data_IF_590680426146
#
_entry.id   IF_590680426146
#
_cell.length_a   1.000
_cell.length_b   1.000
_cell.length_c   1.000
_cell.angle_alpha   90.00
_cell.angle_beta   90.00
_cell.angle_gamma   90.00
#
_symmetry.space_group_name_H-M   'P 1'
#
loop_
_entity.id
_entity.type
_entity.pdbx_description
1 polymer ?
#
# COMPACT_ATOMS: atom_id res chain seq x y z
N UNK A 1 -0.03 34.33 2.79
CA UNK A 1 1.28 34.16 1.64
C UNK A 1 0.46 33.30 1.02
N UNK A 2 -0.60 33.32 -0.20
CA UNK A 2 -0.88 32.39 -1.53
C UNK A 2 -0.10 32.06 -2.39
N UNK A 3 -0.43 30.72 -2.49
CA UNK A 3 0.10 30.04 -3.65
C UNK A 3 1.02 30.21 -4.77
N UNK A 4 2.05 30.07 -4.72
CA UNK A 4 3.37 29.76 -6.19
C UNK A 4 2.65 28.33 -6.82
N UNK A 5 1.72 28.91 -7.96
CA UNK A 5 1.26 27.67 -8.37
C UNK A 5 2.76 26.93 -9.39
N UNK A 6 3.44 26.08 -8.64
CA UNK A 6 4.42 25.62 -8.92
C UNK A 6 3.93 24.24 -9.76
N UNK A 7 3.99 24.50 -10.96
CA UNK A 7 3.84 23.21 -11.94
C UNK A 7 4.14 21.55 -11.56
N UNK A 8 3.79 20.75 -10.20
CA UNK A 8 3.93 19.59 -10.07
C UNK A 8 4.56 18.78 -11.05
N UNK A 9 5.77 18.46 -11.18
CA UNK A 9 6.38 17.80 -12.20
C UNK A 9 6.05 16.74 -11.91
N UNK A 10 5.31 15.11 -12.64
CA UNK A 10 4.49 13.83 -12.02
C UNK A 10 6.07 13.37 -12.52
N UNK A 11 6.31 12.44 -11.65
CA UNK A 11 7.36 10.91 -11.27
C UNK A 11 6.80 9.92 -12.38
N UNK A 12 5.22 10.18 -12.25
CA UNK A 12 4.40 8.57 -13.08
C UNK A 12 4.33 8.79 -14.66
N UNK A 13 4.02 9.98 -14.91
CA UNK A 13 3.65 10.29 -16.15
C UNK A 13 3.97 11.86 -16.72
N UNK A 14 4.14 12.11 -18.02
CA UNK A 14 4.38 12.94 -18.45
C UNK A 14 6.11 12.97 -18.87
N UNK A 15 6.24 14.77 -19.86
CA UNK A 15 7.92 14.03 -19.83
C UNK A 15 8.84 14.09 -19.49
N UNK A 16 9.03 14.72 -17.80
CA UNK A 16 10.08 14.11 -17.08
C UNK A 16 10.61 12.96 -17.12
N UNK A 17 10.09 11.77 -17.46
CA UNK A 17 10.68 10.29 -17.11
C UNK A 17 11.51 10.14 -18.19
N UNK A 18 10.60 10.55 -19.27
CA UNK A 18 10.92 10.30 -21.04
C UNK A 18 12.08 11.13 -21.05
N UNK A 19 12.36 12.59 -20.98
CA UNK A 19 13.19 13.09 -20.96
C UNK A 19 15.07 12.52 -20.65
N UNK A 20 14.67 11.78 -19.26
CA UNK A 20 15.71 11.47 -18.45
C UNK A 20 16.40 10.32 -18.69
N UNK A 21 15.16 9.84 -19.49
CA UNK A 21 15.38 8.14 -20.39
C UNK A 21 16.48 8.40 -21.70
N UNK A 22 15.59 9.63 -22.51
CA UNK A 22 16.41 9.80 -23.60
C UNK A 22 17.82 10.56 -22.98
N UNK A 23 18.14 11.00 -22.12
CA UNK A 23 19.60 11.78 -21.32
C UNK A 23 20.48 10.80 -21.35
N UNK A 24 19.72 10.11 -20.31
CA UNK A 24 20.91 9.06 -20.16
C UNK A 24 21.26 8.23 -21.26
N UNK A 25 20.32 7.71 -22.37
CA UNK A 25 20.49 6.89 -23.29
C UNK A 25 21.80 7.42 -24.11
N UNK A 26 21.41 9.01 -24.52
CA UNK A 26 23.27 9.74 -24.86
C UNK A 26 24.14 9.83 -24.02
N UNK A 27 24.34 9.65 -22.84
CA UNK A 27 25.09 9.86 -22.26
C UNK A 27 26.10 8.19 -22.34
N UNK A 28 25.37 7.21 -22.11
CA UNK A 28 25.59 5.77 -22.16
C UNK A 28 26.35 5.90 -23.60
N UNK A 29 26.24 5.91 -25.06
CA UNK A 29 26.35 6.24 -26.17
C UNK A 29 27.75 6.93 -26.57
N UNK A 30 27.73 8.11 -25.80
CA UNK A 30 29.09 9.00 -25.83
C UNK A 30 30.15 8.27 -24.88
N UNK A 31 29.57 7.39 -23.71
CA UNK A 31 30.44 6.55 -22.81
C UNK A 31 31.22 5.54 -23.36
N UNK A 32 30.02 4.83 -24.43
CA UNK A 32 30.81 3.69 -25.22
C UNK A 32 31.44 3.93 -26.54
N UNK A 33 30.44 4.95 -26.98
CA UNK A 33 31.31 4.57 -28.68
C UNK A 33 32.23 5.48 -29.33
N UNK A 34 33.10 5.92 -28.89
CA UNK A 34 34.39 6.46 -29.30
C UNK A 34 35.92 5.48 -28.98
N UNK A 35 35.38 4.10 -28.44
CA UNK A 35 36.71 3.81 -28.33
C UNK A 35 37.40 2.85 -29.69
N UNK A 36 37.97 2.39 -29.09
CA UNK A 36 39.29 1.05 -30.49
C UNK A 36 37.98 0.26 -30.66
N UNK A 37 38.18 -1.00 -31.86
CA UNK A 37 37.96 -1.77 -32.05
C UNK A 37 38.22 -3.27 -31.04
N UNK A 38 39.50 -2.86 -30.73
CA UNK A 38 39.84 -3.65 -29.61
C UNK A 38 39.67 -3.74 -29.01
N UNK A 39 39.10 -2.70 -28.15
CA UNK A 39 38.55 -2.20 -26.82
C UNK A 39 36.78 -2.87 -26.95
N UNK A 40 36.33 -2.54 -27.93
CA UNK A 40 34.91 -2.87 -28.22
C UNK A 40 34.69 -4.25 -27.96
N UNK A 41 35.65 -4.89 -29.10
CA UNK A 41 35.66 -6.83 -29.00
C UNK A 41 36.39 -7.39 -28.04
N UNK A 42 36.74 -6.39 -26.84
CA UNK A 42 37.08 -7.23 -25.53
C UNK A 42 35.94 -6.71 -24.35
N UNK A 43 35.45 -6.22 -24.25
CA UNK A 43 35.10 -5.56 -22.88
C UNK A 43 33.54 -5.20 -23.21
N UNK A 44 32.90 -4.79 -24.36
CA UNK A 44 31.87 -4.99 -24.67
C UNK A 44 30.79 -6.08 -24.30
N UNK A 45 30.84 -7.23 -25.06
CA UNK A 45 30.55 -8.82 -24.35
C UNK A 45 30.67 -8.81 -23.15
N UNK A 46 31.88 -8.20 -22.22
CA UNK A 46 31.90 -8.59 -20.82
C UNK A 46 31.01 -7.70 -20.00
N UNK A 47 30.92 -6.20 -20.91
CA UNK A 47 30.16 -5.41 -20.06
C UNK A 47 28.65 -5.86 -20.12
N UNK A 48 27.99 -6.69 -21.40
CA UNK A 48 26.94 -6.94 -21.47
C UNK A 48 26.58 -8.12 -20.66
N UNK A 49 27.65 -9.06 -20.68
CA UNK A 49 27.06 -10.09 -19.38
C UNK A 49 27.13 -10.20 -18.11
N UNK A 50 27.92 -8.89 -17.42
CA UNK A 50 27.69 -8.11 -16.39
C UNK A 50 26.18 -7.70 -16.29
N UNK A 51 25.59 -6.67 -16.81
CA UNK A 51 24.50 -6.42 -17.26
C UNK A 51 23.33 -7.40 -17.07
N UNK A 52 23.22 -8.35 -18.19
CA UNK A 52 22.49 -9.83 -18.46
C UNK A 52 22.37 -10.15 -17.19
N UNK A 53 23.33 -10.82 -16.12
CA UNK A 53 23.82 -11.24 -14.86
C UNK A 53 23.27 -10.08 -13.91
N UNK A 54 23.02 -9.03 -13.71
CA UNK A 54 22.26 -8.62 -13.36
C UNK A 54 21.05 -8.44 -12.70
N UNK A 55 20.40 -7.84 -14.18
CA UNK A 55 19.20 -7.78 -14.65
C UNK A 55 18.21 -9.25 -14.42
N UNK A 56 19.06 -10.35 -14.97
CA UNK A 56 18.60 -11.91 -14.66
C UNK A 56 18.43 -12.34 -12.87
N UNK A 57 19.48 -11.74 -11.94
CA UNK A 57 19.28 -11.46 -10.50
C UNK A 57 18.54 -10.81 -10.22
N UNK A 58 17.90 -10.05 -10.62
CA UNK A 58 17.10 -8.91 -10.05
C UNK A 58 15.92 -9.38 -9.96
N UNK A 59 15.10 -10.17 -11.51
CA UNK A 59 14.49 -10.61 -12.43
C UNK A 59 13.57 -11.57 -11.19
N UNK A 60 15.23 -12.61 -10.98
CA UNK A 60 14.91 -13.86 -9.77
C UNK A 60 14.57 -13.31 -8.43
N UNK A 61 15.22 -12.26 -7.43
CA UNK A 61 15.23 -12.11 -6.80
C UNK A 61 13.10 -11.19 -6.70
N UNK A 62 12.98 -10.38 -7.39
CA UNK A 62 11.56 -10.00 -7.37
C UNK A 62 10.55 -10.87 -7.54
N UNK A 63 10.92 -12.41 -8.71
CA UNK A 63 9.81 -13.15 -8.51
C UNK A 63 9.88 -14.13 -7.38
N UNK A 64 11.07 -14.23 -6.36
CA UNK A 64 11.14 -14.89 -5.40
C UNK A 64 10.60 -14.18 -3.69
N UNK A 65 10.50 -12.96 -4.24
CA UNK A 65 10.01 -12.29 -3.25
C UNK A 65 8.54 -12.06 -3.48
N UNK A 66 7.98 -12.39 -5.00
CA UNK A 66 6.30 -12.28 -5.34
C UNK A 66 5.73 -11.12 -5.53
N UNK A 67 6.50 -10.03 -5.85
CA UNK A 67 6.16 -8.35 -5.49
C UNK A 67 5.66 -8.48 -7.43
N UNK A 68 6.21 -9.41 -8.57
CA UNK A 68 5.24 -9.51 -9.65
C UNK A 68 4.81 -10.46 -9.62
N UNK A 69 3.94 -10.57 -10.75
CA UNK A 69 2.87 -11.84 -10.67
C UNK A 69 2.42 -11.74 -12.08
N UNK A 70 1.20 -12.61 -12.79
CA UNK A 70 0.36 -12.69 -13.93
C UNK A 70 -0.24 -11.27 -13.88
N UNK A 71 -0.81 -10.35 -13.43
CA UNK A 71 -1.44 -9.42 -13.07
C UNK A 71 -0.93 -8.17 -13.05
N UNK A 72 0.24 -8.14 -12.75
CA UNK A 72 1.09 -6.85 -12.55
C UNK A 72 2.60 -6.92 -12.42
N UNK A 73 2.71 -7.37 -13.87
CA UNK A 73 4.21 -7.91 -14.21
C UNK A 73 5.46 -6.41 -14.15
N UNK A 74 5.91 -6.80 -14.02
CA UNK A 74 7.24 -5.36 -13.84
C UNK A 74 7.71 -5.34 -15.12
N UNK A 75 7.58 -3.99 -15.59
CA UNK A 75 7.96 -3.24 -17.05
C UNK A 75 9.12 -3.73 -18.18
N UNK A 76 9.08 -4.26 -19.00
CA UNK A 76 10.25 -4.96 -19.67
C UNK A 76 11.64 -3.58 -19.83
N UNK A 77 11.05 -2.47 -19.58
CA UNK A 77 12.02 -1.23 -19.58
C UNK A 77 12.97 -1.13 -18.12
N UNK A 78 12.53 -1.67 -17.03
CA UNK A 78 13.25 -1.88 -15.85
C UNK A 78 14.10 -3.02 -15.73
N UNK A 79 14.00 -3.69 -16.55
CA UNK A 79 15.89 -4.83 -16.77
C UNK A 79 16.07 -3.88 -17.90
N UNK A 80 15.73 -3.89 -18.98
CA UNK A 80 16.90 -2.81 -19.92
C UNK A 80 17.54 -2.02 -18.78
N UNK A 81 17.07 -1.22 -17.88
CA UNK A 81 17.42 -0.11 -17.59
C UNK A 81 18.87 -0.37 -16.57
N UNK A 82 18.12 -1.96 -15.77
CA UNK A 82 18.96 -2.60 -15.07
C UNK A 82 20.40 -3.28 -15.41
N UNK A 83 19.96 -4.14 -16.56
CA UNK A 83 21.55 -4.42 -17.66
C UNK A 83 22.27 -3.01 -17.67
N UNK A 84 21.55 -1.70 -18.37
CA UNK A 84 22.28 -0.69 -18.75
C UNK A 84 22.90 -0.55 -17.35
N UNK A 85 22.59 -0.42 -16.61
CA UNK A 85 23.75 -0.05 -15.06
C UNK A 85 24.64 -0.67 -14.70
N UNK A 86 24.93 -2.22 -15.02
CA UNK A 86 25.67 -3.01 -15.10
C UNK A 86 26.67 -2.63 -16.48
N UNK A 87 26.37 -2.67 -17.05
CA UNK A 87 27.22 -2.07 -18.28
C UNK A 87 27.67 -0.80 -18.27
N UNK A 88 26.72 0.40 -17.82
CA UNK A 88 27.43 1.36 -17.33
C UNK A 88 28.98 1.50 -16.42
N UNK A 89 28.40 0.74 -15.30
CA UNK A 89 29.55 0.67 -14.48
C UNK A 89 31.05 0.07 -14.79
N UNK A 90 30.56 -1.11 -15.66
CA UNK A 90 31.92 -1.74 -16.11
C UNK A 90 32.35 -1.38 -17.39
N UNK A 91 31.84 -0.25 -18.07
CA UNK A 91 32.23 0.45 -18.88
C UNK A 91 33.25 1.79 -18.27
N UNK A 92 32.79 2.59 -16.95
CA UNK A 92 33.54 3.12 -15.83
C UNK A 92 34.79 2.34 -15.51
N UNK A 93 34.50 1.41 -14.70
CA UNK A 93 35.56 0.94 -13.76
C UNK A 93 36.75 0.18 -15.12
N UNK A 94 36.44 -0.26 -16.34
CA UNK A 94 37.61 -1.02 -17.12
C UNK A 94 37.78 0.17 -17.95
N UNK A 95 36.86 1.39 -17.95
CA UNK A 95 37.62 2.36 -19.07
C UNK A 95 38.21 3.18 -18.61
N UNK A 96 38.61 3.28 -17.23
CA UNK A 96 38.94 4.62 -16.35
C UNK A 96 40.21 4.72 -17.54
N UNK A 97 41.51 4.19 -17.08
CA UNK A 97 42.67 4.23 -16.93
C UNK A 97 42.97 4.99 -18.14
N UNK A 98 41.89 4.43 -19.34
CA UNK A 98 42.24 4.52 -20.83
C UNK A 98 41.78 5.83 -21.36
N UNK A 99 40.48 6.24 -20.73
CA UNK A 99 39.87 7.82 -21.06
C UNK A 99 40.17 8.69 -21.08
N UNK A 100 40.07 9.59 -21.73
CA UNK A 100 40.13 10.87 -21.47
C UNK A 100 39.40 11.63 -20.76
N UNK A 101 39.63 12.81 -20.00
CA UNK A 101 39.45 13.10 -18.86
C UNK A 101 37.32 13.81 -18.68
N UNK A 102 37.33 14.32 -19.81
CA UNK A 102 35.79 14.30 -20.66
C UNK A 102 35.07 13.42 -19.90
N UNK A 103 35.53 12.11 -20.57
CA UNK A 103 34.64 10.90 -20.98
C UNK A 103 34.95 9.85 -19.41
N UNK A 104 35.73 10.45 -18.54
CA UNK A 104 35.37 10.24 -17.07
C UNK A 104 34.52 10.64 -16.37
N UNK A 105 34.15 11.83 -17.04
CA UNK A 105 32.98 12.69 -16.20
C UNK A 105 31.79 12.24 -16.85
N UNK A 106 31.55 11.93 -18.27
CA UNK A 106 30.39 11.06 -18.87
C UNK A 106 30.33 9.86 -18.64
N UNK A 107 31.23 8.89 -18.29
CA UNK A 107 31.01 7.78 -17.74
C UNK A 107 30.61 7.34 -16.27
N UNK A 108 31.16 8.56 -15.62
CA UNK A 108 30.85 8.40 -14.25
C UNK A 108 29.17 9.69 -14.11
N UNK A 109 28.98 9.92 -14.72
CA UNK A 109 27.67 10.77 -14.65
C UNK A 109 26.47 9.70 -15.45
N UNK A 110 27.35 8.61 -16.44
CA UNK A 110 25.79 7.71 -16.50
C UNK A 110 25.13 6.61 -15.46
N UNK A 111 26.52 6.38 -14.46
CA UNK A 111 25.91 5.53 -13.63
C UNK A 111 24.60 5.56 -12.85
N UNK A 112 24.91 6.78 -12.23
CA UNK A 112 23.66 7.51 -11.09
C UNK A 112 22.45 7.56 -12.36
N UNK A 113 22.77 8.46 -14.04
CA UNK A 113 21.83 8.37 -14.78
C UNK A 113 20.79 7.55 -15.12
N UNK A 114 21.66 5.76 -15.22
CA UNK A 114 20.89 4.68 -15.60
C UNK A 114 20.39 4.29 -13.98
N UNK A 115 21.16 4.44 -13.06
CA UNK A 115 20.15 3.59 -12.05
C UNK A 115 19.11 4.90 -11.47
N UNK A 116 19.02 6.00 -11.99
CA UNK A 116 17.76 6.99 -11.96
C UNK A 116 15.89 6.38 -12.74
N UNK A 117 17.44 6.63 -14.16
CA UNK A 117 16.39 5.72 -15.35
C UNK A 117 15.78 4.48 -14.78
N UNK A 118 16.34 3.76 -13.93
CA UNK A 118 15.44 2.38 -13.58
C UNK A 118 15.29 2.46 -12.32
N UNK A 119 15.22 3.25 -11.17
CA UNK A 119 14.30 4.12 -10.27
C UNK A 119 12.83 4.98 -10.68
N UNK A 120 13.17 5.31 -11.61
CA UNK A 120 11.82 6.22 -12.32
C UNK A 120 10.78 4.70 -13.05
N UNK A 121 11.55 3.92 -13.95
CA UNK A 121 11.00 2.57 -14.56
C UNK A 121 10.15 2.05 -13.01
N UNK A 122 10.44 1.37 -11.93
CA UNK A 122 10.11 0.81 -10.66
C UNK A 122 9.23 2.03 -9.85
N UNK A 123 9.40 3.24 -9.95
CA UNK A 123 8.51 3.85 -9.34
C UNK A 123 6.92 4.16 -10.48
N UNK A 124 6.92 4.26 -11.85
CA UNK A 124 6.31 3.86 -12.43
C UNK A 124 5.45 2.91 -12.54
N UNK A 125 6.15 1.51 -12.35
CA UNK A 125 5.58 0.23 -12.33
C UNK A 125 4.71 0.03 -10.95
N UNK A 126 5.37 0.46 -9.40
CA UNK A 126 4.73 0.39 -8.13
C UNK A 126 4.28 1.55 -7.92
N UNK A 127 4.18 2.99 -8.40
CA UNK A 127 3.48 4.12 -8.41
C UNK A 127 3.80 4.68 -7.43
N UNK A 128 4.78 4.71 -6.20
CA UNK A 128 4.37 4.91 -4.53
C UNK A 128 4.95 6.35 -4.49
N UNK A 129 5.52 7.06 -5.43
CA UNK A 129 6.39 8.71 -5.23
C UNK A 129 5.26 9.44 -6.44
N UNK A 130 4.31 10.11 -6.43
CA UNK A 130 3.18 10.50 -7.45
C UNK A 130 4.31 11.90 -8.08
N UNK A 131 4.71 12.29 -7.50
CA UNK A 131 5.30 13.78 -7.55
C UNK A 131 6.95 14.04 -7.05
N UNK A 132 7.34 15.11 -7.59
CA UNK A 132 8.41 15.89 -6.85
C UNK A 132 8.32 16.12 -5.66
N UNK A 133 7.32 16.78 -5.23
CA UNK A 133 7.09 17.22 -4.01
C UNK A 133 6.30 16.42 -2.80
N UNK A 134 5.25 15.31 -3.25
CA UNK A 134 5.45 14.33 -2.76
C UNK A 134 6.46 13.33 -2.27
N UNK A 135 7.35 13.08 -2.62
CA UNK A 135 8.69 12.51 -2.56
C UNK A 135 9.67 13.16 -1.60
N UNK A 136 9.70 14.67 -1.92
CA UNK A 136 10.62 15.49 -0.92
C UNK A 136 9.53 15.25 0.33
N UNK A 137 8.21 15.62 0.28
CA UNK A 137 7.75 15.58 1.46
C UNK A 137 8.17 14.11 2.58
N UNK A 138 7.86 12.94 1.59
CA UNK A 138 8.20 12.06 2.39
C UNK A 138 9.59 11.81 2.89
N UNK A 139 10.63 12.02 2.08
CA UNK A 139 12.33 12.36 2.52
C UNK A 139 12.19 13.24 3.31
N UNK A 140 11.62 14.16 3.50
CA UNK A 140 11.77 15.07 4.74
C UNK A 140 11.01 15.02 5.96
N UNK A 141 9.97 13.97 6.24
CA UNK A 141 9.09 13.57 6.93
C UNK A 141 8.69 14.95 7.66
N UNK A 142 7.45 15.72 6.68
CA UNK A 142 7.46 17.15 7.32
C UNK A 142 5.62 17.04 7.95
N UNK A 143 5.65 18.30 8.32
CA UNK A 143 4.40 17.72 9.29
C UNK A 143 2.96 17.16 8.08
N UNK A 144 2.10 16.48 8.58
CA UNK A 144 0.91 15.93 7.98
C UNK A 144 -0.22 17.54 8.04
N UNK A 145 -1.40 17.26 7.37
CA UNK A 145 -2.36 18.37 7.16
C UNK A 145 -2.70 18.03 8.57
N UNK A 146 -2.86 19.19 9.47
CA UNK A 146 -3.96 19.45 10.58
C UNK A 146 -3.26 18.49 12.01
N UNK A 147 -1.75 18.38 11.76
CA UNK A 147 -1.45 17.74 12.87
C UNK A 147 -1.50 17.99 13.85
N UNK A 148 -1.63 18.19 15.00
CA UNK A 148 -1.57 18.47 16.15
C UNK A 148 -1.34 17.67 17.19
N UNK A 149 -0.23 18.36 18.15
CA UNK A 149 0.04 17.41 19.56
C UNK A 149 -1.41 16.64 20.48
N UNK A 150 -0.85 16.03 21.46
CA UNK A 150 -1.99 15.58 22.19
C UNK A 150 -2.65 16.11 22.81
N UNK A 151 -1.61 17.57 23.35
CA UNK A 151 -2.02 18.17 24.57
C UNK A 151 -3.17 19.57 23.59
N UNK A 152 -2.58 19.59 22.69
CA UNK A 152 -3.52 20.27 21.60
C UNK A 152 -4.86 20.27 21.38
N UNK A 153 -4.65 18.75 20.87
CA UNK A 153 -6.03 17.95 20.62
C UNK A 153 -7.00 18.10 21.63
N UNK A 154 -6.93 17.71 23.47
CA UNK A 154 -6.99 17.48 24.64
C UNK A 154 -7.35 18.79 25.01
N UNK A 155 -7.22 19.67 24.82
CA UNK A 155 -7.79 21.37 25.18
C UNK A 155 -8.52 21.48 24.42
N UNK A 156 -8.69 21.14 22.71
CA UNK A 156 -9.63 21.41 21.78
C UNK A 156 -11.13 20.86 22.66
N UNK A 157 -10.71 19.71 23.09
CA UNK A 157 -11.81 19.00 23.57
C UNK A 157 -12.37 19.07 24.55
N UNK A 158 -11.50 19.82 25.73
CA UNK A 158 -12.16 19.93 26.84
C UNK A 158 -12.74 21.43 26.75
N UNK A 159 -12.84 22.31 25.66
CA UNK A 159 -13.22 23.28 25.14
C UNK A 159 -14.85 23.00 24.73
N UNK A 160 -15.05 21.73 23.97
CA UNK A 160 -15.99 21.49 23.09
C UNK A 160 -15.85 21.96 21.76
N UNK A 161 -14.77 22.04 21.17
CA UNK A 161 -14.80 22.74 20.18
C UNK A 161 -15.17 22.16 18.27
N UNK A 162 -15.60 21.13 18.51
CA UNK A 162 -16.42 20.21 17.42
C UNK A 162 -17.28 20.95 16.61
N UNK A 163 -18.02 21.82 17.22
CA UNK A 163 -19.09 22.41 16.29
C UNK A 163 -18.51 23.45 15.26
N UNK A 164 -17.21 23.64 15.52
CA UNK A 164 -16.28 25.52 14.92
C UNK A 164 -15.45 24.54 13.76
N UNK A 165 -14.97 23.26 13.99
CA UNK A 165 -14.16 22.33 13.45
C UNK A 165 -14.71 22.26 12.25
N UNK A 166 -14.18 22.24 11.04
CA UNK A 166 -14.68 21.59 9.83
C UNK A 166 -13.82 20.46 8.63
N UNK A 167 -12.87 20.50 9.70
CA UNK A 167 -11.44 19.38 9.76
C UNK A 167 -11.80 18.76 10.71
N UNK A 168 -10.76 17.15 10.62
CA UNK A 168 -10.33 16.18 11.75
C UNK A 168 -9.05 16.99 11.92
N UNK A 169 -8.75 16.12 12.91
CA UNK A 169 -6.94 16.66 13.43
C UNK A 169 -6.25 15.05 13.41
N UNK A 170 -4.68 15.39 12.86
CA UNK A 170 -3.88 14.00 13.14
C UNK A 170 -3.02 14.34 14.07
N UNK A 171 -3.08 12.73 14.90
CA UNK A 171 -2.21 13.13 16.12
C UNK A 171 -1.36 12.20 15.78
N UNK A 172 -0.22 11.56 15.99
CA UNK A 172 1.28 11.03 15.99
C UNK A 172 1.60 10.19 17.36
N UNK A 173 1.33 9.17 17.48
CA UNK A 173 1.28 9.00 18.90
C UNK A 173 2.53 7.52 18.88
N UNK A 174 2.86 7.35 20.10
CA UNK A 174 3.84 5.80 20.11
C UNK A 174 2.88 4.95 21.35
N UNK A 175 2.55 4.10 20.65
CA UNK A 175 1.92 3.16 20.99
C UNK A 175 2.48 2.16 22.08
N UNK A 176 2.09 1.61 22.82
CA UNK A 176 3.34 0.80 23.82
C UNK A 176 3.21 -0.25 22.97
N UNK A 177 4.19 -1.24 22.95
CA UNK A 177 4.46 -2.68 22.74
C UNK A 177 4.71 -4.03 23.82
N UNK A 178 3.82 -3.40 25.01
CA UNK A 178 3.86 -4.12 26.19
C UNK A 178 3.50 -5.88 26.06
N UNK A 179 2.36 -6.26 25.04
CA UNK A 179 1.86 -7.01 24.70
C UNK A 179 2.23 -8.19 23.72
N UNK A 180 2.91 -7.46 22.62
CA UNK A 180 3.29 -8.26 21.52
C UNK A 180 4.73 -7.90 21.47
N UNK A 181 5.49 -7.37 22.08
CA UNK A 181 7.37 -6.78 22.07
C UNK A 181 7.83 -6.47 20.55
N UNK A 182 6.62 -5.93 19.88
CA UNK A 182 7.01 -5.57 18.39
C UNK A 182 7.48 -4.30 18.43
N UNK A 183 8.88 -4.23 17.42
CA UNK A 183 9.32 -2.77 17.31
C UNK A 183 8.38 -2.08 16.35
N UNK A 184 7.87 -1.23 16.46
CA UNK A 184 7.19 -0.51 15.18
C UNK A 184 7.35 1.13 15.05
N UNK A 185 7.12 1.65 14.46
CA UNK A 185 7.18 3.33 13.91
C UNK A 185 5.83 3.72 14.63
N UNK A 186 6.05 5.00 15.12
CA UNK A 186 4.62 6.16 15.86
C UNK A 186 3.56 5.75 14.42
N UNK A 187 2.19 5.73 15.06
CA UNK A 187 0.93 5.28 14.47
C UNK A 187 0.55 6.92 14.41
N UNK A 188 -0.59 6.82 13.62
CA UNK A 188 -0.96 8.25 13.21
C UNK A 188 -2.29 8.04 13.67
N UNK A 189 -3.57 9.20 14.32
CA UNK A 189 -4.87 8.56 14.59
C UNK A 189 -5.31 10.15 14.13
N UNK A 190 -6.52 9.56 13.28
CA UNK A 190 -7.49 10.84 12.43
C UNK A 190 -8.46 10.96 13.59
N UNK A 191 -8.83 11.93 14.39
CA UNK A 191 -9.84 12.73 15.07
C UNK A 191 -11.03 13.56 14.05
N UNK A 192 -11.79 13.39 14.18
CA UNK A 192 -13.10 13.59 13.18
C UNK A 192 -13.49 14.72 14.35
N UNK A 193 -14.11 15.74 13.43
CA UNK A 193 -15.07 16.75 14.55
C UNK A 193 -15.90 16.36 16.13
N UNK A 194 -16.24 15.15 15.41
CA UNK A 194 -17.77 15.18 16.41
C UNK A 194 -16.88 14.64 17.69
N UNK A 195 -15.64 14.32 17.61
CA UNK A 195 -14.20 13.38 18.63
C UNK A 195 -14.30 14.58 19.73
N UNK A 196 -14.72 15.95 19.45
CA UNK A 196 -14.40 17.17 19.91
C UNK A 196 -15.63 17.50 20.62
N UNK A 197 -16.49 17.03 20.52
CA UNK A 197 -17.91 17.77 20.88
C UNK A 197 -18.13 17.30 22.41
N UNK A 198 -17.58 16.21 22.43
CA UNK A 198 -17.67 15.49 24.20
C UNK A 198 -16.70 15.14 24.35
N UNK A 199 -16.28 14.82 25.86
CA UNK A 199 -15.61 14.48 26.46
C UNK A 199 -15.71 12.77 27.26
N UNK A 200 -17.11 12.25 26.25
CA UNK A 200 -17.55 11.19 26.38
C UNK A 200 -18.02 10.06 25.01
N UNK A 201 -17.33 10.61 23.82
CA UNK A 201 -17.96 9.98 22.69
C UNK A 201 -16.95 8.79 22.21
N UNK A 202 -18.09 7.68 22.39
CA UNK A 202 -17.62 5.93 21.72
C UNK A 202 -18.18 5.98 20.22
N UNK A 203 -17.44 6.76 19.50
CA UNK A 203 -17.29 6.51 17.80
C UNK A 203 -16.59 5.43 17.69
N UNK A 204 -16.79 5.27 16.72
CA UNK A 204 -16.58 3.96 15.99
C UNK A 204 -15.09 3.95 15.75
N UNK A 205 -14.10 3.21 15.25
CA UNK A 205 -12.85 3.25 14.78
C UNK A 205 -12.79 2.15 13.88
N UNK A 206 -11.99 2.70 12.82
CA UNK A 206 -11.08 2.17 11.73
C UNK A 206 -9.72 1.85 11.73
N UNK A 207 -9.03 0.70 12.14
CA UNK A 207 -7.96 0.41 11.61
C UNK A 207 -7.31 0.14 10.25
N UNK A 208 -6.33 0.44 9.93
CA UNK A 208 -6.18 1.14 8.44
C UNK A 208 -4.50 1.27 8.38
N UNK A 209 -4.10 -0.53 7.36
CA UNK A 209 -3.25 -0.96 7.39
C UNK A 209 -2.75 -0.91 5.83
N UNK A 210 -1.63 -0.82 5.85
CA UNK A 210 -0.99 0.03 4.78
C UNK A 210 -0.48 -1.33 3.37
N UNK A 211 0.22 -1.61 2.59
CA UNK A 211 0.96 -2.45 1.95
C UNK A 211 2.24 -2.96 2.44
N UNK A 212 2.60 -3.38 2.07
CA UNK A 212 4.10 -4.08 2.15
C UNK A 212 5.17 -3.15 2.54
N UNK A 213 5.07 -2.67 1.47
CA UNK A 213 5.98 -1.35 0.96
C UNK A 213 5.43 0.19 2.11
N UNK A 214 5.27 0.77 3.47
CA UNK A 214 4.73 1.10 3.97
C UNK A 214 5.24 2.27 4.87
N UNK A 215 4.88 3.54 5.17
CA UNK A 215 4.63 3.91 6.42
C UNK A 215 3.13 4.25 7.00
N UNK A 216 3.05 5.00 8.33
CA UNK A 216 1.75 4.91 8.65
C UNK A 216 1.08 5.99 7.98
N UNK A 217 1.94 7.24 7.44
CA UNK A 217 1.65 8.36 7.06
C UNK A 217 1.10 8.36 4.94
N UNK A 218 1.19 6.98 4.76
CA UNK A 218 0.84 6.56 3.30
C UNK A 218 -0.59 6.83 3.22
N UNK A 219 -1.31 6.38 3.53
CA UNK A 219 -3.05 6.09 3.56
C UNK A 219 -3.03 7.36 3.90
N UNK A 220 -2.55 8.60 4.17
CA UNK A 220 -2.49 10.04 4.39
C UNK A 220 -2.06 10.78 3.09
N UNK A 221 -0.60 10.71 2.98
CA UNK A 221 -0.72 11.36 1.90
C UNK A 221 -0.62 10.89 0.42
N UNK A 222 -0.77 9.74 0.40
CA UNK A 222 -0.51 8.44 -0.86
C UNK A 222 -2.08 7.97 -0.53
N UNK A 223 -2.76 7.68 -0.12
CA UNK A 223 -4.59 7.44 -0.37
C UNK A 223 -5.27 8.57 0.28
N UNK A 224 -4.84 9.51 0.47
CA UNK A 224 -5.78 10.69 0.91
C UNK A 224 -6.45 10.50 1.66
N UNK A 225 -6.72 9.74 2.78
CA UNK A 225 -7.56 9.55 3.35
C UNK A 225 -8.35 10.19 4.35
N UNK A 226 -7.71 11.06 4.69
CA UNK A 226 -8.28 12.12 5.64
C UNK A 226 -8.36 12.80 4.69
N UNK A 227 -8.52 13.40 3.59
CA UNK A 227 -9.71 14.57 2.87
C UNK A 227 -10.96 13.43 2.73
N UNK A 228 -10.78 12.58 1.99
CA UNK A 228 -11.81 11.50 2.03
C UNK A 228 -12.80 11.63 3.59
N UNK A 229 -12.03 11.35 4.93
CA UNK A 229 -12.88 11.17 5.94
C UNK A 229 -13.73 12.96 6.69
N UNK A 230 -12.55 13.61 6.06
CA UNK A 230 -13.13 15.19 6.06
C UNK A 230 -14.46 15.45 5.12
N UNK A 231 -14.11 14.81 4.02
CA UNK A 231 -15.72 15.34 3.13
C UNK A 231 -16.72 14.42 3.82
N UNK A 232 -16.56 13.19 3.98
CA UNK A 232 -17.24 12.27 4.81
C UNK A 232 -17.73 13.18 5.53
N UNK A 233 -17.18 13.17 6.76
CA UNK A 233 -17.45 13.71 7.96
C UNK A 233 -18.13 15.46 7.66
N UNK A 234 -18.07 16.26 7.18
CA UNK A 234 -18.85 17.25 6.53
C UNK A 234 -20.07 17.03 6.34
N UNK A 235 -20.54 15.86 5.56
CA UNK A 235 -22.01 15.77 5.04
C UNK A 235 -22.84 15.07 6.07
N UNK A 236 -21.68 14.40 6.96
CA UNK A 236 -22.55 13.29 8.77
C UNK A 236 -22.18 14.91 9.70
N UNK A 237 -22.49 15.89 9.89
CA UNK A 237 -22.52 16.83 10.80
C UNK A 237 -21.48 16.64 11.63
N UNK A 238 -20.17 16.37 11.06
CA UNK A 238 -19.03 16.19 11.77
C UNK A 238 -18.71 14.97 12.30
N UNK A 239 -19.71 14.02 11.60
CA UNK A 239 -19.46 12.35 12.22
C UNK A 239 -18.51 11.72 11.09
N UNK A 240 -17.62 11.01 11.79
CA UNK A 240 -17.07 10.08 10.90
C UNK A 240 -16.39 8.99 11.96
N UNK A 241 -15.77 7.76 11.38
CA UNK A 241 -14.91 7.25 12.31
C UNK A 241 -13.79 7.54 13.01
N UNK A 242 -13.45 7.45 13.91
CA UNK A 242 -11.63 7.76 14.60
C UNK A 242 -10.69 6.51 13.39
N UNK A 243 -9.75 6.66 12.81
CA UNK A 243 -8.87 6.16 12.39
C UNK A 243 -7.46 6.17 12.75
N UNK A 244 -7.32 4.78 13.27
CA UNK A 244 -6.11 4.69 13.29
C UNK A 244 -4.94 3.96 12.08
N UNK A 245 -4.03 4.96 11.92
CA UNK A 245 -3.16 3.91 10.80
C UNK A 245 -1.91 3.87 11.21
N UNK A 246 -2.05 2.63 11.42
CA UNK A 246 -0.92 1.65 11.76
C UNK A 246 0.05 0.90 11.28
N UNK A 247 1.63 1.03 11.68
CA UNK A 247 2.62 0.12 11.47
C UNK A 247 2.53 -1.28 11.48
N UNK A 248 2.25 -1.95 10.78
CA UNK A 248 1.86 -3.31 10.93
C UNK A 248 3.17 -3.62 10.25
N UNK A 249 4.10 -3.18 9.73
CA UNK A 249 5.82 -3.79 9.48
C UNK A 249 6.57 -3.44 10.44
N UNK A 250 6.81 -2.33 11.08
CA UNK A 250 7.90 -1.82 11.89
C UNK A 250 9.24 -1.81 11.12
N UNK A 251 9.12 -1.37 10.31
CA UNK A 251 10.34 -0.84 9.48
C UNK A 251 9.55 -0.53 7.81
N UNK A 252 9.77 0.23 6.72
CA UNK A 252 9.60 0.48 5.48
C UNK A 252 9.41 -0.69 4.73
N UNK A 253 9.95 -2.13 4.46
CA UNK A 253 10.37 -2.89 3.71
C UNK A 253 10.48 -4.08 4.49
N UNK A 254 9.77 -4.55 5.59
CA UNK A 254 9.22 -5.45 6.24
C UNK A 254 7.93 -6.13 6.31
N UNK A 255 7.84 -6.71 5.33
CA UNK A 255 6.71 -7.37 5.21
C UNK A 255 6.04 -8.47 6.13
N UNK A 256 5.41 -7.91 7.17
CA UNK A 256 4.99 -8.94 7.86
C UNK A 256 3.55 -10.17 7.86
N UNK A 257 2.71 -9.51 6.88
CA UNK A 257 1.42 -10.18 6.58
C UNK A 257 0.52 -10.11 8.15
N UNK A 258 1.25 -9.10 8.87
CA UNK A 258 0.25 -9.22 9.85
C UNK A 258 -0.13 -10.57 10.46
N UNK A 259 1.09 -11.00 10.72
CA UNK A 259 1.30 -12.51 11.64
C UNK A 259 2.00 -12.50 12.71
N UNK A 260 2.14 -13.09 13.62
CA UNK A 260 3.22 -13.23 14.66
C UNK A 260 4.09 -14.43 14.09
N UNK A 261 5.63 -13.95 13.92
CA UNK A 261 6.43 -14.78 13.66
C UNK A 261 8.33 -14.25 13.49
N UNK A 262 8.86 -14.98 13.05
CA UNK A 262 11.03 -14.49 12.94
C UNK A 262 10.15 -12.44 12.34
N UNK A 263 9.41 -12.48 11.47
CA UNK A 263 9.87 -10.76 11.38
C UNK A 263 8.58 -10.07 12.10
N UNK A 264 8.39 -10.43 12.95
CA UNK A 264 7.80 -9.70 14.57
C UNK A 264 6.12 -10.07 14.76
N UNK A 265 5.79 -9.94 15.60
CA UNK A 265 4.69 -10.44 16.35
C UNK A 265 3.49 -8.83 15.94
N UNK A 266 3.11 -8.38 14.96
CA UNK A 266 2.46 -8.12 14.22
C UNK A 266 0.97 -8.09 14.56
N UNK A 267 1.03 -9.25 14.86
CA UNK A 267 -0.78 -9.41 14.72
C UNK A 267 -0.99 -9.08 16.31
N UNK A 268 -0.52 -9.19 17.34
CA UNK A 268 -0.28 -9.10 18.91
C UNK A 268 -0.43 -7.70 18.81
N UNK A 269 0.41 -7.26 18.54
CA UNK A 269 0.40 -5.53 18.10
C UNK A 269 -0.98 -4.73 17.73
N UNK A 270 -1.57 -5.62 16.59
CA UNK A 270 -2.39 -4.79 16.46
C UNK A 270 -3.62 -5.26 16.84
N UNK A 271 -3.81 -6.29 17.56
CA UNK A 271 -4.95 -6.77 18.25
C UNK A 271 -4.60 -6.83 20.08
N UNK A 272 -3.67 -6.68 20.80
CA UNK A 272 -3.19 -6.48 22.14
C UNK A 272 -2.55 -5.15 22.50
N UNK A 273 -1.78 -4.17 21.08
CA UNK A 273 -1.33 -3.13 22.16
C UNK A 273 -2.70 -2.09 21.11
N UNK A 274 -2.53 -1.70 19.94
CA UNK A 274 -3.64 -0.76 18.96
C UNK A 274 -4.57 -0.86 19.93
N UNK A 275 -5.56 -1.65 19.71
CA UNK A 275 -7.23 -1.96 20.31
C UNK A 275 -6.92 -1.24 21.64
N UNK A 276 -6.80 -1.82 22.55
CA UNK A 276 -6.78 -1.17 24.26
C UNK A 276 -5.84 0.21 24.30
N UNK A 277 -5.06 0.56 23.51
CA UNK A 277 -4.78 2.25 23.72
C UNK A 277 -5.28 2.88 22.82
N UNK A 278 -6.24 2.48 21.69
CA UNK A 278 -6.97 3.32 21.06
C UNK A 278 -8.53 3.95 22.05
N UNK A 279 -8.88 2.45 22.71
CA UNK A 279 -9.95 2.72 23.80
C UNK A 279 -9.50 3.37 25.03
N UNK A 280 -8.17 3.16 25.36
CA UNK A 280 -7.91 4.23 26.48
C UNK A 280 -7.99 5.13 26.84
N UNK A 281 -6.69 5.61 25.31
CA UNK A 281 -6.51 7.21 25.20
C UNK A 281 -7.66 8.26 24.63
N UNK A 282 -7.93 7.55 23.47
CA UNK A 282 -8.71 8.69 22.43
C UNK A 282 -10.51 8.03 23.07
N UNK A 283 -10.79 7.37 23.83
CA UNK A 283 -12.02 6.85 24.69
C UNK A 283 -12.91 6.91 23.25
N UNK A 284 -12.67 5.58 22.23
CA UNK A 284 -13.25 4.89 21.19
C UNK A 284 -14.60 4.34 21.36
N UNK A 285 -15.44 3.63 20.89
CA UNK A 285 -16.19 2.15 21.78
C UNK A 285 -14.97 0.79 21.38
N UNK A 286 -15.70 0.52 23.15
CA UNK A 286 -15.10 -0.65 22.98
C UNK A 286 -15.72 -1.75 22.70
N UNK A 287 -16.89 -1.56 22.03
CA UNK A 287 -17.66 -2.63 21.40
C UNK A 287 -17.28 -3.38 19.70
N UNK A 288 -17.21 -4.35 19.83
CA UNK A 288 -16.77 -5.22 18.52
C UNK A 288 -17.11 -4.47 16.97
N UNK A 289 -19.00 -4.21 17.55
CA UNK A 289 -19.85 -3.77 16.49
C UNK A 289 -19.15 -2.59 16.28
N UNK A 290 -18.54 -1.96 16.90
CA UNK A 290 -17.75 -0.13 16.60
C UNK A 290 -16.62 -0.44 15.73
N UNK A 291 -16.34 -1.80 15.27
CA UNK A 291 -14.79 -1.66 15.00
C UNK A 291 -15.03 -2.41 13.45
N UNK A 292 -14.16 -1.47 12.51
CA UNK A 292 -13.78 -1.87 11.22
C UNK A 292 -12.17 -2.32 11.04
N UNK A 293 -11.84 -3.22 10.00
CA UNK A 293 -10.33 -2.84 9.49
C UNK A 293 -10.46 -2.81 8.04
N UNK A 294 -9.56 -1.73 7.33
CA UNK A 294 -9.45 -1.39 6.14
C UNK A 294 -8.39 -1.69 5.95
N UNK A 295 -8.05 -2.52 4.59
CA UNK A 295 -6.52 -2.43 4.34
C UNK A 295 -6.42 -2.52 2.75
N UNK A 296 -5.13 -2.05 2.09
CA UNK A 296 -4.31 -2.26 0.79
C UNK A 296 -3.29 -3.27 0.92
N UNK A 297 -3.43 -4.11 -0.55
CA UNK A 297 -2.65 -5.09 -0.63
C UNK A 297 -2.21 -6.16 0.31
N UNK A 298 -0.96 -6.18 1.18
CA UNK A 298 -0.41 -6.83 2.46
C UNK A 298 -1.52 -6.59 3.47
N UNK A 299 -1.56 -4.85 3.40
CA UNK A 299 -3.12 -5.06 4.17
C UNK A 299 -4.64 -5.23 3.89
N UNK A 300 -5.09 -5.80 3.03
CA UNK A 300 -5.93 -6.23 2.73
C UNK A 300 -6.38 -7.68 3.31
N UNK A 301 -4.74 -8.81 2.78
CA UNK A 301 -4.88 -10.18 3.23
C UNK A 301 -5.09 -9.43 4.99
N UNK A 302 -4.58 -8.71 5.63
CA UNK A 302 -4.75 -8.45 6.59
C UNK A 302 -6.05 -8.18 7.58
N UNK A 303 -6.33 -7.30 6.69
CA UNK A 303 -7.88 -6.90 7.14
C UNK A 303 -8.90 -7.90 7.11
N UNK A 304 -9.09 -8.85 5.93
CA UNK A 304 -9.83 -10.05 5.94
C UNK A 304 -9.47 -11.22 7.52
N UNK A 305 -8.33 -11.17 7.48
CA UNK A 305 -7.53 -12.48 8.33
C UNK A 305 -8.07 -11.93 10.01
N UNK A 306 -7.47 -10.64 10.08
CA UNK A 306 -8.05 -10.35 11.46
C UNK A 306 -9.37 -10.35 11.58
N UNK A 307 -10.06 -9.53 10.84
CA UNK A 307 -11.81 -9.56 11.17
C UNK A 307 -12.44 -11.36 11.32
N UNK A 308 -11.75 -12.26 10.24
CA UNK A 308 -12.06 -13.85 10.26
C UNK A 308 -11.07 -14.29 11.74
N UNK A 309 -10.16 -13.84 12.43
CA UNK A 309 -9.56 -14.59 13.77
C UNK A 309 -9.93 -13.79 15.05
N UNK A 310 -10.91 -12.48 14.37
CA UNK A 310 -10.80 -11.88 16.11
C UNK A 310 -12.26 -11.13 15.95
N UNK A 311 -13.37 -12.07 15.57
CA UNK A 311 -14.60 -11.79 15.28
C UNK A 311 -15.35 -10.97 16.51
N UNK A 312 -14.32 -11.33 17.58
CA UNK A 312 -14.80 -10.37 18.59
C UNK A 312 -14.05 -9.06 19.29
N UNK A 313 -12.61 -8.46 18.26
CA UNK A 313 -12.88 -7.51 18.01
C UNK A 313 -13.43 -6.38 16.88
N UNK A 314 -13.45 -7.19 15.76
CA UNK A 314 -14.32 -6.53 14.76
C UNK A 314 -15.07 -7.19 13.98
N UNK A 315 -15.86 -6.15 13.43
CA UNK A 315 -16.72 -6.77 12.94
C UNK A 315 -17.81 -6.24 11.52
N UNK A 316 -16.57 -5.77 10.60
CA UNK A 316 -16.51 -5.25 9.26
C UNK A 316 -14.99 -5.25 8.99
N UNK A 317 -14.77 -5.57 7.22
CA UNK A 317 -13.78 -5.16 6.84
C UNK A 317 -13.57 -5.09 5.44
N UNK A 318 -12.67 -4.33 4.81
CA UNK A 318 -12.49 -3.83 3.47
C UNK A 318 -10.91 -4.12 3.24
N UNK A 319 -11.09 -5.57 2.01
CA UNK A 319 -9.95 -5.82 1.55
C UNK A 319 -9.85 -5.49 0.74
N UNK A 320 -8.55 -4.22 -0.09
CA UNK A 320 -8.22 -4.08 -0.80
C UNK A 320 -7.44 -4.57 -1.99
N UNK A 321 -6.91 -5.16 -2.60
CA UNK A 321 -6.45 -6.10 -3.72
C UNK A 321 -5.73 -6.81 -2.40
N UNK A 322 -6.13 -7.70 -1.63
CA UNK A 322 -5.04 -8.53 -0.86
C UNK A 322 -5.17 -9.93 -1.49
N UNK A 323 -4.10 -11.05 -1.40
CA UNK A 323 -4.34 -12.09 -1.58
C UNK A 323 -4.72 -12.82 -0.91
N UNK A 324 -5.09 -14.62 -1.07
CA UNK A 324 -5.39 -15.18 -0.66
C UNK A 324 -5.23 -15.43 0.70
N UNK A 325 -4.26 -15.24 1.21
CA UNK A 325 -3.33 -15.66 2.39
C UNK A 325 -2.39 -15.08 2.23
N UNK A 326 -1.97 -14.56 3.84
CA UNK A 326 0.06 -14.26 3.57
C UNK A 326 0.74 -14.74 2.81
N UNK A 327 1.80 -14.03 2.04
CA UNK A 327 2.20 -14.28 0.82
C UNK A 327 3.56 -13.61 0.61
N UNK A 328 4.86 -14.55 0.67
CA UNK A 328 6.02 -13.53 0.36
C UNK A 328 6.92 -14.48 -0.37
N UNK A 329 5.92 -15.11 -1.46
CA UNK A 329 6.61 -15.62 -2.35
C UNK A 329 5.81 -16.73 -3.36
N UNK A 330 6.32 -18.08 -2.71
CA UNK A 330 5.46 -18.95 -2.72
C UNK A 330 5.18 -19.59 -1.28
N UNK A 331 4.31 -20.82 -1.46
CA UNK A 331 3.48 -21.25 0.15
C UNK A 331 4.77 -21.87 1.06
N UNK A 332 5.66 -22.21 0.81
CA UNK A 332 6.89 -22.78 1.34
C UNK A 332 7.69 -21.63 1.73
N UNK A 333 8.03 -21.07 0.68
CA UNK A 333 8.77 -19.36 1.48
C UNK A 333 7.59 -18.99 2.35
N UNK A 334 6.60 -18.56 2.30
CA UNK A 334 6.17 -17.97 3.13
C UNK A 334 6.27 -18.84 4.70
N UNK A 335 5.87 -19.92 4.54
CA UNK A 335 5.89 -20.82 5.83
C UNK A 335 7.20 -20.93 6.61
N UNK A 336 8.08 -20.48 5.66
CA UNK A 336 9.65 -20.50 6.20
C UNK A 336 9.97 -19.10 6.59
N UNK A 337 9.08 -17.94 5.93
CA UNK A 337 9.92 -16.62 5.96
C UNK A 337 8.86 -15.84 6.92
N UNK A 338 7.57 -16.82 7.46
CA UNK A 338 6.59 -15.84 8.15
C UNK A 338 6.54 -17.34 9.41
N UNK A 339 6.73 -17.79 9.59
CA UNK A 339 6.40 -18.86 10.02
C UNK A 339 7.21 -19.73 11.17
N UNK A 340 8.92 -19.10 10.60
CA UNK A 340 9.81 -20.35 10.73
C UNK A 340 9.50 -21.86 10.46
N UNK A 341 9.37 -22.08 9.44
CA UNK A 341 8.79 -23.44 9.40
C UNK A 341 7.37 -24.48 9.82
N UNK A 342 7.05 -23.50 10.30
CA UNK A 342 5.63 -24.00 11.21
C UNK A 342 4.45 -23.60 10.10
N UNK A 343 3.75 -25.13 9.57
CA UNK A 343 2.70 -24.96 8.65
C UNK A 343 1.56 -25.07 9.28
N UNK A 344 1.45 -25.34 11.01
CA UNK A 344 0.45 -25.07 11.59
C UNK A 344 0.05 -23.78 12.32
N UNK A 345 1.60 -22.71 12.33
CA UNK A 345 0.97 -21.52 12.49
C UNK A 345 0.58 -20.61 11.67
N UNK A 346 0.91 -21.32 10.25
CA UNK A 346 0.37 -20.80 8.78
C UNK A 346 -0.92 -20.71 8.67
N UNK A 347 -1.45 -21.80 8.95
CA UNK A 347 -2.85 -22.44 9.05
C UNK A 347 -3.84 -21.57 10.23
N UNK A 348 -2.79 -20.68 11.20
CA UNK A 348 -4.00 -20.36 12.14
C UNK A 348 -4.07 -18.59 11.80
N UNK A 349 -3.33 -18.18 10.79
CA UNK A 349 -3.49 -16.92 9.67
C UNK A 349 -3.99 -16.91 8.23
N UNK A 350 -4.37 -18.26 7.56
CA UNK A 350 -4.39 -18.36 6.06
C UNK A 350 -6.54 -18.34 6.77
N UNK A 351 -6.95 -17.34 6.01
CA UNK A 351 -8.42 -16.62 5.78
C UNK A 351 -9.52 -17.79 6.02
N UNK A 352 -8.88 -18.16 4.65
CA UNK A 352 -9.60 -19.78 4.61
C UNK A 352 -10.06 -20.58 5.32
N UNK A 353 -9.08 -21.50 6.03
CA UNK A 353 -8.79 -22.13 6.75
C UNK A 353 -9.63 -21.35 8.72
N UNK A 354 -9.09 -20.26 8.28
CA UNK A 354 -9.19 -19.91 10.13
C UNK A 354 -11.26 -19.44 9.48
N UNK A 355 -11.64 -19.15 8.80
CA UNK A 355 -13.28 -19.00 8.49
C UNK A 355 -14.05 -20.47 8.93
N UNK A 356 -13.28 -21.22 7.96
CA UNK A 356 -13.59 -23.12 8.12
C UNK A 356 -13.34 -23.54 9.77
N UNK A 357 -12.60 -23.28 10.38
CA UNK A 357 -12.40 -23.54 11.78
C UNK A 357 -13.13 -22.89 12.83
N UNK A 358 -13.40 -21.55 12.24
CA UNK A 358 -14.18 -20.82 13.29
C UNK A 358 -15.89 -21.21 13.12
N UNK A 359 -16.62 -21.41 12.14
CA UNK A 359 -17.49 -21.79 11.82
C UNK A 359 -18.07 -20.67 11.41
N UNK A 360 -19.74 -20.57 12.47
CA UNK A 360 -20.65 -19.74 11.87
C UNK A 360 -20.00 -18.24 12.79
N UNK A 361 -20.21 -17.48 11.37
CA UNK A 361 -20.27 -15.58 12.14
C UNK A 361 -21.33 -15.31 12.48
N UNK A 362 -21.45 -14.73 13.30
CA UNK A 362 -23.05 -13.54 13.39
C UNK A 362 -23.34 -12.42 12.93
N UNK A 363 -21.96 -11.57 13.36
CA UNK A 363 -21.90 -9.96 13.09
C UNK A 363 -20.57 -9.57 11.89
N UNK A 364 -20.09 -10.54 11.48
CA UNK A 364 -19.28 -10.07 10.82
C UNK A 364 -19.65 -9.68 9.19
N UNK A 365 -19.19 -8.89 8.31
CA UNK A 365 -19.31 -8.67 7.38
C UNK A 365 -17.85 -7.90 6.11
N UNK A 366 -18.13 -8.37 4.85
CA UNK A 366 -17.30 -8.00 4.59
C UNK A 366 -16.96 -7.08 2.78
N UNK A 367 -15.98 -6.35 2.66
CA UNK A 367 -15.86 -5.79 1.21
C UNK A 367 -14.78 -6.27 0.36
N UNK A 368 -14.83 -6.71 -0.67
CA UNK A 368 -13.77 -7.17 -1.13
C UNK A 368 -13.22 -6.15 -2.74
N UNK A 369 -12.30 -5.58 -2.72
CA UNK A 369 -12.08 -4.22 -3.89
C UNK A 369 -10.94 -5.22 -4.59
N UNK A 370 -11.36 -5.21 -5.94
CA UNK A 370 -10.20 -5.89 -7.16
C UNK A 370 -10.36 -4.85 -8.14
N UNK A 371 -8.53 -4.79 -8.12
CA UNK A 371 -7.91 -3.49 -9.52
C UNK A 371 -7.98 -4.77 -10.65
N UNK A 372 -8.79 -3.78 -11.61
CA UNK A 372 -8.86 -4.35 -13.11
C UNK A 372 -9.96 -3.42 -13.85
N UNK A 373 -10.03 -4.13 -15.29
CA UNK A 373 -10.90 -3.45 -16.26
C UNK A 373 -12.43 -4.31 -15.55
N UNK A 374 -13.22 -3.66 -14.96
CA UNK A 374 -14.74 -4.29 -15.37
C UNK A 374 -15.62 -3.85 -16.50
N UNK A 375 -16.49 -4.89 -17.16
CA UNK A 375 -17.30 -4.49 -18.09
C UNK A 375 -18.43 -4.24 -16.99
N UNK A 376 -18.92 -2.86 -17.41
CA UNK A 376 -20.71 -2.46 -17.30
C UNK A 376 -21.56 -3.38 -18.13
N UNK A 377 -22.33 -3.83 -17.62
CA UNK A 377 -23.36 -5.09 -18.20
C UNK A 377 -24.17 -4.01 -19.40
N UNK A 378 -23.99 -2.90 -19.82
CA UNK A 378 -24.35 -2.16 -20.96
C UNK A 378 -23.03 -2.19 -22.27
N UNK A 379 -22.05 -2.90 -22.02
CA UNK A 379 -21.49 -3.30 -23.39
C UNK A 379 -20.55 -2.10 -23.92
N UNK A 380 -20.08 -0.82 -22.87
CA UNK A 380 -19.02 0.17 -23.62
C UNK A 380 -17.79 -0.51 -22.92
N UNK A 381 -16.62 -0.27 -23.88
CA UNK A 381 -15.08 -0.78 -23.33
C UNK A 381 -14.67 1.22 -23.38
N UNK A 382 -14.39 1.03 -21.85
CA UNK A 382 -13.22 2.55 -21.96
C UNK A 382 -12.35 1.64 -20.57
N UNK A 383 -10.48 1.81 -21.21
CA UNK A 383 -10.13 1.96 -21.61
C UNK A 383 -8.81 0.92 -22.13
N UNK A 384 -9.40 0.29 -23.22
CA UNK A 384 -8.29 0.06 -24.19
C UNK A 384 -8.58 -1.21 -25.06
N UNK A 385 -8.97 -0.67 -26.28
CA UNK A 385 -8.75 -1.38 -27.68
C UNK A 385 -9.26 -2.62 -27.86
N UNK A 386 -9.89 -3.71 -27.21
CA UNK A 386 -10.41 -5.00 -27.61
C UNK A 386 -11.76 -4.77 -27.95
N UNK A 387 -12.02 -5.44 -29.16
CA UNK A 387 -13.73 -5.67 -29.86
C UNK A 387 -14.55 -6.30 -28.98
N UNK A 388 -15.23 -6.16 -29.18
CA UNK A 388 -16.63 -7.02 -28.36
C UNK A 388 -17.10 -8.25 -28.70
N UNK A 389 -16.36 -9.96 -28.43
CA UNK A 389 -16.01 -10.78 -28.56
C UNK A 389 -15.15 -11.55 -28.04
N UNK A 390 -13.80 -10.83 -27.37
CA UNK A 390 -12.65 -12.44 -26.98
C UNK A 390 -12.85 -11.79 -24.88
N UNK A 391 -13.93 -11.18 -24.81
CA UNK A 391 -14.10 -11.03 -23.21
C UNK A 391 -14.66 -12.11 -22.70
N UNK A 392 -14.69 -12.87 -22.75
CA UNK A 392 -14.74 -14.40 -22.31
C UNK A 392 -13.27 -15.09 -21.65
N UNK A 393 -12.27 -14.65 -22.50
CA UNK A 393 -11.07 -15.16 -21.73
C UNK A 393 -9.86 -14.17 -21.69
N UNK A 394 -9.86 -13.25 -20.91
CA UNK A 394 -9.25 -12.29 -20.32
C UNK A 394 -8.86 -13.27 -18.40
N UNK A 395 -7.94 -13.47 -18.34
CA UNK A 395 -7.65 -14.55 -17.39
C UNK A 395 -7.68 -13.32 -16.35
N UNK A 396 -8.44 -13.82 -14.71
CA UNK A 396 -8.78 -13.27 -13.62
C UNK A 396 -7.46 -12.76 -12.92
N UNK A 397 -7.06 -11.78 -12.35
CA UNK A 397 -6.00 -11.80 -11.72
C UNK A 397 -5.99 -12.36 -10.44
N UNK A 398 -4.65 -12.70 -9.64
CA UNK A 398 -4.59 -13.80 -8.34
C UNK A 398 -5.31 -12.84 -7.14
N UNK A 399 -5.21 -11.52 -7.35
CA UNK A 399 -6.27 -10.73 -6.20
C UNK A 399 -8.06 -11.13 -6.39
N UNK A 400 -8.38 -11.16 -7.87
CA UNK A 400 -9.46 -10.98 -8.20
C UNK A 400 -9.92 -12.62 -7.88
N UNK A 401 -9.08 -13.70 -8.41
CA UNK A 401 -9.58 -15.06 -7.86
C UNK A 401 -9.54 -15.39 -6.05
N UNK A 402 -8.37 -14.80 -5.39
CA UNK A 402 -8.67 -14.60 -4.01
C UNK A 402 -9.63 -14.35 -3.50
N UNK A 403 -10.46 -12.81 -4.01
CA UNK A 403 -11.72 -11.94 -3.80
C UNK A 403 -12.82 -12.79 -3.52
N UNK A 404 -13.15 -13.74 -4.57
CA UNK A 404 -14.06 -14.13 -5.07
C UNK A 404 -14.19 -15.40 -4.21
N UNK A 405 -12.94 -16.16 -3.96
CA UNK A 405 -12.92 -17.55 -3.10
C UNK A 405 -13.21 -17.03 -1.67
N UNK A 406 -12.37 -16.22 -1.60
CA UNK A 406 -12.55 -15.96 0.26
C UNK A 406 -13.85 -15.29 0.04
N UNK A 407 -14.58 -14.27 -0.60
CA UNK A 407 -16.19 -14.20 -0.14
C UNK A 407 -17.00 -15.94 -0.74
N UNK A 408 -16.47 -16.61 -1.11
CA UNK A 408 -17.68 -17.35 -1.08
C UNK A 408 -17.31 -18.35 0.18
N UNK A 409 -16.05 -18.86 0.56
CA UNK A 409 -15.91 -19.28 1.96
C UNK A 409 -16.55 -18.34 3.26
N UNK A 410 -16.49 -17.28 3.36
CA UNK A 410 -17.11 -15.85 4.36
C UNK A 410 -18.51 -16.60 4.14
N UNK A 411 -18.74 -16.26 2.97
CA UNK A 411 -20.46 -16.40 2.87
C UNK A 411 -21.22 -18.12 3.61
N UNK A 412 -20.05 -19.21 3.11
CA UNK A 412 -20.58 -20.43 3.56
C UNK A 412 -20.72 -20.43 5.18
N UNK A 413 -19.45 -19.54 5.53
CA UNK A 413 -19.58 -19.20 7.34
C UNK A 413 -20.24 -18.05 7.99
N UNK A 414 -21.51 -17.98 6.73
CA UNK A 414 -22.62 -16.36 7.54
C UNK A 414 -22.05 -14.91 7.73
N UNK A 415 -20.26 -14.99 6.99
CA UNK A 415 -20.01 -13.74 6.73
C UNK A 415 -20.80 -12.98 5.24
N UNK A 416 -21.01 -11.86 5.73
CA UNK A 416 -22.12 -11.35 4.35
C UNK A 416 -20.95 -10.48 3.27
N UNK A 417 -20.73 -10.73 2.27
CA UNK A 417 -19.47 -10.30 1.32
C UNK A 417 -20.09 -9.74 0.46
N UNK A 418 -19.41 -8.67 -0.01
CA UNK A 418 -19.04 -8.47 -1.88
C UNK A 418 -18.09 -8.34 -2.62
N UNK A 419 -17.64 -8.46 -3.51
CA UNK A 419 -16.83 -8.15 -4.67
C UNK A 419 -16.87 -7.23 -5.30
N UNK A 420 -16.53 -5.82 -5.32
CA UNK A 420 -16.58 -4.67 -6.52
C UNK A 420 -15.33 -4.23 -6.98
N UNK A 421 -15.17 -4.74 -8.53
CA UNK A 421 -14.07 -4.23 -9.14
C UNK A 421 -14.24 -2.51 -9.58
N UNK A 422 -12.97 -1.93 -9.50
CA UNK A 422 -12.71 -1.05 -10.14
C UNK A 422 -11.39 -0.38 -10.93
N UNK A 423 -11.87 0.58 -11.90
CA UNK A 423 -10.82 0.79 -12.88
C UNK A 423 -9.55 1.05 -12.01
N UNK A 424 -8.40 0.70 -12.39
CA UNK A 424 -7.11 0.73 -11.61
C UNK A 424 -5.96 0.07 -11.24
N UNK A 425 -4.68 0.65 -11.59
CA UNK A 425 -3.91 -0.52 -11.33
C UNK A 425 -3.34 -0.53 -9.75
N UNK A 426 -2.17 -1.41 -9.92
CA UNK A 426 -2.28 -1.78 -8.06
C UNK A 426 -1.37 -0.69 -7.37
N UNK A 427 -1.67 0.37 -7.39
CA UNK A 427 -1.35 2.00 -7.00
C UNK A 427 -2.14 2.42 -6.27
N UNK A 428 -2.06 2.97 -5.29
CA UNK A 428 -2.26 4.32 -4.39
C UNK A 428 -3.53 4.87 -4.63
N UNK A 429 -3.72 5.35 -6.16
CA UNK A 429 -4.83 6.04 -6.65
C UNK A 429 -6.10 4.78 -6.52
N UNK A 430 -6.15 3.48 -6.59
CA UNK A 430 -6.97 2.37 -6.68
C UNK A 430 -7.23 2.62 -5.44
N UNK A 431 -6.83 2.24 -4.40
CA UNK A 431 -6.74 2.33 -3.24
C UNK A 431 -7.27 3.63 -2.55
N UNK A 432 -7.18 4.68 -2.94
CA UNK A 432 -8.24 5.84 -2.53
C UNK A 432 -9.71 5.99 -3.55
N UNK A 433 -9.56 5.21 -4.49
CA UNK A 433 -11.20 4.96 -4.61
C UNK A 433 -11.77 3.49 -3.80
N UNK A 434 -10.98 3.22 -4.04
CA UNK A 434 -12.09 1.65 -3.49
C UNK A 434 -12.24 2.24 -1.61
N UNK A 435 -11.51 3.15 -0.85
CA UNK A 435 -11.59 3.37 0.09
C UNK A 435 -12.76 4.12 0.30
N UNK A 436 -12.59 5.29 -0.54
CA UNK A 436 -13.66 6.28 -0.90
C UNK A 436 -14.93 5.67 -1.52
N UNK A 437 -15.03 4.62 -1.93
CA UNK A 437 -16.43 3.78 -2.29
C UNK A 437 -17.17 2.91 -0.91
N UNK A 438 -16.16 2.33 -0.12
CA UNK A 438 -16.76 1.66 1.10
C UNK A 438 -17.00 2.34 2.15
N UNK A 439 -16.09 3.59 2.56
CA UNK A 439 -15.86 4.04 4.00
C UNK A 439 -17.87 4.49 4.05
N UNK A 440 -18.78 4.93 3.15
CA UNK A 440 -20.05 5.08 3.19
C UNK A 440 -20.68 3.75 4.04
N UNK A 441 -20.46 2.58 3.64
CA UNK A 441 -20.70 0.86 4.03
C UNK A 441 -20.11 0.49 5.44
N UNK A 442 -18.95 0.94 5.55
CA UNK A 442 -18.08 0.74 6.71
C UNK A 442 -18.30 1.58 7.59
N UNK A 443 -18.68 2.85 7.33
CA UNK A 443 -19.14 3.64 8.80
C UNK A 443 -20.86 3.55 9.08
N UNK A 444 -21.47 3.25 8.20
CA UNK A 444 -22.76 2.70 8.50
C UNK A 444 -22.54 1.28 9.10
N UNK A 445 -22.13 0.47 8.25
CA UNK A 445 -21.78 -1.07 9.28
C UNK A 445 -21.15 -1.15 11.04
N UNK A 446 -20.33 0.17 10.83
CA UNK A 446 -19.67 -0.09 12.12
C UNK A 446 -20.28 0.83 13.20
N UNK A 447 -21.74 1.42 12.81
CA UNK A 447 -22.56 2.73 13.79
C UNK A 447 -21.93 3.43 14.14
N UNK A 448 -21.24 4.26 12.74
CA UNK A 448 -21.44 5.93 12.96
C UNK A 448 -22.46 6.92 13.38
N UNK A 449 -22.46 7.81 14.26
CA UNK A 449 -23.69 8.42 14.48
C UNK A 449 -23.68 9.17 13.14
N UNK A 450 -25.35 9.58 12.69
CA UNK A 450 -26.30 9.76 11.45
C UNK A 450 -25.73 9.29 10.58
N UNK A 451 -24.99 7.93 9.99
CA UNK A 451 -24.81 7.31 9.18
C UNK A 451 -25.98 5.89 9.30
N UNK A 452 -26.51 5.72 8.19
CA UNK A 452 -27.75 4.50 8.07
C UNK A 452 -26.54 3.22 8.16
N UNK A 453 -27.52 2.00 8.64
CA UNK A 453 -27.09 1.12 7.89
C UNK A 453 -26.87 0.36 6.76
N UNK A 454 -26.13 0.80 5.82
CA UNK A 454 -26.11 0.27 4.23
C UNK A 454 -26.14 -1.25 4.23
N UNK A 455 -27.22 -1.88 3.37
CA UNK A 455 -26.64 -2.99 2.96
C UNK A 455 -25.33 -3.21 1.69
N UNK A 456 -24.82 -4.60 1.95
CA UNK A 456 -23.65 -4.39 0.80
C UNK A 456 -24.10 -4.52 -0.79
N UNK A 457 -23.64 -3.64 -1.37
CA UNK A 457 -23.82 -4.08 -3.32
C UNK A 457 -23.39 -4.77 -3.69
N UNK A 458 -24.59 -5.42 -4.86
CA UNK A 458 -25.00 -6.62 -5.57
C UNK A 458 -24.13 -6.90 -6.11
#
# INVERSE_FOLDING_TARGET
MSAVSGHDISLLHGNFPVSMQVITGFALVIAIGLRTRRWFRRWVPVAVGIGVALAGWAYWYIQSEGWADRGNPAPLMLWVWIALTGVAATVLVVGWRTARWWRRAVALTAVPLTILSGSLMLNQWVGYVRSIQSGWAQLTAGPLPNQADMATVTAAREERRGPTMTKGKLVPVDIPADASGFRHRKEIVYLPPAWFDSTRTELPTIMMIGGEFNTPSDWIRSGNAVEVADAFASQHGGNAPVMVFVDAGGSFNNDTECVNGPRGNSADHLTNDVVPFMISRFGVSPRPQNWGVVGWSMGGTCAVTLAAKHPELFSAFEDIAGDMSPNTGNKAQTIARLFGGDAGAWEQFDPATVMTRHGRYANTAGWFDVNGLHRAGSGAITSTGASPGTAANVPLSDQDRAAHKLCEVATAQGIACTVQHKPGEHKWPFAQTAFTSALPWMAGRIGTPTVPDMPLPR
#
